data_IF_984930429291
#
_entry.id   IF_984930429291
#
_cell.length_a   1.000
_cell.length_b   1.000
_cell.length_c   1.000
_cell.angle_alpha   90.00
_cell.angle_beta   90.00
_cell.angle_gamma   90.00
#
_symmetry.space_group_name_H-M   'P 1'
#
loop_
_entity.id
_entity.type
_entity.pdbx_description
1 polymer ?
#
# COMPACT_ATOMS: atom_id res chain seq x y z
N UNK A 1 25.86 -29.13 28.53
CA UNK A 1 24.51 -28.85 28.55
C UNK A 1 24.46 -27.49 28.98
N UNK A 2 24.14 -26.57 27.49
CA UNK A 2 23.48 -25.08 27.16
C UNK A 2 23.18 -25.08 26.14
N UNK A 3 21.68 -24.98 25.80
CA UNK A 3 21.34 -25.16 24.02
C UNK A 3 21.00 -23.56 24.23
N UNK A 4 21.21 -22.86 23.31
CA UNK A 4 20.73 -21.96 21.98
C UNK A 4 20.48 -20.64 22.77
N UNK A 5 20.89 -19.76 22.55
CA UNK A 5 20.61 -18.34 22.24
C UNK A 5 19.74 -18.56 21.29
N UNK A 6 18.27 -18.43 21.25
CA UNK A 6 17.32 -18.12 19.98
C UNK A 6 17.26 -16.79 19.50
N UNK A 7 17.68 -16.44 18.26
CA UNK A 7 17.96 -15.68 17.16
C UNK A 7 16.03 -15.00 17.06
N UNK A 8 15.78 -13.82 17.90
CA UNK A 8 14.92 -13.30 17.84
C UNK A 8 14.93 -12.15 16.51
N UNK A 9 14.68 -12.75 15.49
CA UNK A 9 14.91 -11.77 13.98
C UNK A 9 13.11 -11.98 14.05
N UNK A 10 12.39 -11.05 14.68
CA UNK A 10 10.85 -10.78 14.17
C UNK A 10 10.66 -10.92 12.92
N UNK A 11 10.23 -11.74 11.57
CA UNK A 11 9.94 -11.30 10.29
C UNK A 11 8.79 -10.86 10.08
N UNK A 12 9.24 -9.75 10.00
CA UNK A 12 7.90 -8.86 9.51
C UNK A 12 7.36 -9.11 8.32
N UNK A 13 6.02 -9.56 8.43
CA UNK A 13 5.30 -10.73 7.70
C UNK A 13 4.74 -9.74 6.56
N UNK A 14 5.76 -8.92 5.39
CA UNK A 14 5.04 -7.97 4.78
C UNK A 14 4.55 -8.61 3.51
N UNK A 15 3.77 -7.75 3.03
CA UNK A 15 2.34 -7.79 2.18
C UNK A 15 2.41 -8.54 0.94
N UNK A 16 2.51 -9.91 0.92
CA UNK A 16 2.33 -10.98 -0.23
C UNK A 16 2.51 -9.99 -1.86
N UNK A 17 3.07 -9.23 -2.56
CA UNK A 17 2.89 -9.04 -3.59
C UNK A 17 1.81 -10.05 -4.71
N UNK A 18 0.84 -10.10 -4.07
CA UNK A 18 -0.49 -11.64 -4.26
C UNK A 18 -1.60 -10.68 -4.42
N UNK A 19 -2.64 -10.81 -5.33
CA UNK A 19 -4.09 -10.65 -4.95
C UNK A 19 -4.66 -8.94 -5.81
N UNK A 20 -5.74 -9.03 -5.41
CA UNK A 20 -6.22 -7.64 -6.65
C UNK A 20 -5.47 -6.25 -6.48
N UNK A 21 -5.14 -5.99 -5.35
CA UNK A 21 -4.21 -5.22 -5.07
C UNK A 21 -2.24 -4.97 -5.87
N UNK A 22 -2.48 -6.65 -6.14
CA UNK A 22 -0.90 -6.58 -6.52
C UNK A 22 -0.39 -6.17 -7.57
N UNK A 23 -1.21 -5.58 -8.34
CA UNK A 23 -0.73 -4.78 -9.67
C UNK A 23 -0.01 -3.71 -9.89
N UNK A 24 -0.68 -2.64 -8.70
CA UNK A 24 0.14 -1.02 -8.48
C UNK A 24 1.33 -1.83 -7.65
N UNK A 25 1.32 -2.53 -6.81
CA UNK A 25 2.29 -2.79 -5.92
C UNK A 25 3.83 -3.51 -6.06
N UNK A 26 3.90 -4.31 -7.50
CA UNK A 26 4.87 -4.03 -8.17
C UNK A 26 5.29 -3.35 -9.05
N UNK A 27 4.73 -2.24 -9.51
CA UNK A 27 5.04 -1.20 -10.21
C UNK A 27 5.68 -0.03 -8.86
N UNK A 28 4.87 0.15 -8.05
CA UNK A 28 4.99 0.56 -6.47
C UNK A 28 6.81 0.32 -6.16
N UNK A 29 7.08 -0.91 -5.78
CA UNK A 29 8.32 -1.34 -6.11
C UNK A 29 9.32 -1.22 -7.64
N UNK A 30 8.95 -1.11 -8.27
CA UNK A 30 10.06 -0.72 -9.73
C UNK A 30 10.42 0.30 -9.36
N UNK A 31 8.87 1.36 -9.25
CA UNK A 31 9.45 2.46 -9.10
C UNK A 31 10.53 3.17 -8.09
N UNK A 32 10.46 2.44 -6.69
CA UNK A 32 11.00 3.05 -5.39
C UNK A 32 12.73 2.36 -5.89
N UNK A 33 12.64 1.31 -6.18
CA UNK A 33 14.19 1.21 -6.79
C UNK A 33 14.63 1.82 -8.34
N UNK A 34 13.73 2.51 -8.99
CA UNK A 34 14.02 3.57 -9.92
C UNK A 34 14.40 5.11 -9.77
N UNK A 35 14.03 5.04 -8.41
CA UNK A 35 14.19 6.37 -8.17
C UNK A 35 15.65 6.40 -7.11
N UNK A 36 15.18 5.10 -6.62
CA UNK A 36 16.30 5.38 -5.71
C UNK A 36 17.85 4.96 -6.43
N UNK A 37 17.99 4.33 -7.16
CA UNK A 37 18.89 4.44 -8.42
C UNK A 37 18.96 6.03 -8.86
N UNK A 38 18.19 6.58 -9.11
CA UNK A 38 18.65 7.80 -9.65
C UNK A 38 19.18 8.98 -9.04
N UNK A 39 18.81 8.84 -7.50
CA UNK A 39 19.16 9.80 -6.38
C UNK A 39 20.52 9.05 -5.83
N UNK A 40 20.90 7.66 -6.34
CA UNK A 40 22.44 6.70 -6.08
C UNK A 40 23.56 7.48 -6.84
N UNK A 41 24.27 7.10 -6.10
CA UNK A 41 26.13 6.22 -6.90
C UNK A 41 25.65 5.60 -8.53
N UNK A 42 26.34 6.30 -9.35
CA UNK A 42 26.61 5.61 -11.01
C UNK A 42 26.46 4.16 -10.35
N UNK A 43 27.41 3.64 -9.83
CA UNK A 43 27.59 2.19 -9.51
C UNK A 43 26.16 1.44 -9.02
N UNK A 44 25.40 2.29 -8.34
CA UNK A 44 24.04 1.77 -7.65
C UNK A 44 23.05 2.19 -8.61
N UNK A 45 23.01 2.92 -9.40
CA UNK A 45 21.83 3.35 -10.23
C UNK A 45 21.86 1.92 -11.46
N UNK A 46 23.61 1.74 -11.70
CA UNK A 46 23.54 0.69 -12.94
C UNK A 46 23.05 -0.65 -12.37
N UNK A 47 23.42 -1.27 -10.78
CA UNK A 47 23.01 -2.18 -10.41
C UNK A 47 21.54 -1.85 -9.86
N UNK A 48 20.65 -0.99 -9.57
CA UNK A 48 19.38 -1.20 -9.44
C UNK A 48 18.08 -1.29 -10.98
N UNK A 49 19.47 -0.46 -12.26
CA UNK A 49 18.80 -0.60 -13.25
C UNK A 49 18.90 -2.48 -13.73
N UNK A 50 19.89 -3.21 -13.37
CA UNK A 50 20.12 -4.42 -13.81
C UNK A 50 18.79 -5.53 -12.92
N UNK A 51 18.70 -5.09 -11.65
CA UNK A 51 17.79 -5.68 -10.67
C UNK A 51 16.58 -5.89 -11.13
N UNK A 52 16.05 -4.14 -11.57
CA UNK A 52 14.75 -4.11 -12.17
C UNK A 52 14.75 -4.87 -13.23
N UNK A 53 15.64 -4.49 -14.57
CA UNK A 53 15.40 -5.66 -15.54
C UNK A 53 15.25 -7.04 -15.55
N UNK A 54 16.02 -7.72 -14.75
CA UNK A 54 15.67 -8.84 -13.86
C UNK A 54 14.76 -9.30 -13.44
N UNK A 55 13.96 -8.47 -12.68
CA UNK A 55 12.58 -8.28 -11.56
C UNK A 55 11.89 -8.68 -12.93
N UNK A 56 11.41 -7.48 -13.58
CA UNK A 56 10.59 -7.35 -14.81
C UNK A 56 10.75 -9.09 -15.58
N UNK A 57 11.71 -9.17 -16.33
CA UNK A 57 12.16 -10.52 -17.11
C UNK A 57 11.38 -11.79 -16.17
N UNK A 58 11.90 -12.13 -15.42
CA UNK A 58 12.22 -13.38 -14.66
C UNK A 58 11.60 -13.60 -13.31
N UNK A 59 11.16 -12.86 -12.73
CA UNK A 59 10.63 -12.84 -10.91
C UNK A 59 9.47 -13.67 -10.75
N UNK A 60 9.42 -14.64 -10.55
CA UNK A 60 8.30 -15.82 -9.80
C UNK A 60 7.26 -14.80 -9.18
N UNK A 61 6.22 -13.98 -9.29
CA UNK A 61 5.95 -13.25 -8.08
C UNK A 61 5.12 -14.35 -7.22
N UNK A 62 4.05 -15.43 -7.99
CA UNK A 62 3.81 -16.57 -6.79
C UNK A 62 5.22 -17.86 -5.83
N UNK A 63 6.09 -17.51 -6.60
CA UNK A 63 7.03 -17.84 -5.19
C UNK A 63 8.11 -17.51 -4.56
N UNK A 64 8.30 -16.13 -4.64
CA UNK A 64 8.87 -15.12 -4.55
C UNK A 64 9.89 -14.86 -4.63
N UNK A 65 10.70 -15.93 -6.02
CA UNK A 65 11.99 -16.20 -6.66
C UNK A 65 12.12 -15.73 -7.68
N UNK A 66 13.29 -15.78 -7.70
CA UNK A 66 14.18 -15.65 -9.24
C UNK A 66 15.06 -16.99 -9.79
N UNK A 67 15.11 -17.51 -10.20
CA UNK A 67 16.02 -18.58 -10.79
C UNK A 67 16.50 -18.30 -12.57
N UNK A 68 17.74 -17.87 -12.23
CA UNK A 68 18.36 -17.09 -14.20
C UNK A 68 19.73 -17.63 -13.68
N UNK A 69 20.32 -18.24 -14.92
CA UNK A 69 21.52 -18.84 -14.94
C UNK A 69 22.98 -17.48 -15.23
N UNK A 70 24.09 -17.75 -15.29
CA UNK A 70 24.79 -16.68 -15.51
C UNK A 70 24.85 -16.42 -16.50
N UNK A 71 24.84 -17.03 -17.84
CA UNK A 71 24.98 -16.65 -18.95
C UNK A 71 23.71 -15.93 -19.50
N UNK A 72 22.75 -16.64 -18.75
CA UNK A 72 21.35 -15.49 -19.69
C UNK A 72 21.23 -14.46 -18.49
N UNK A 73 21.70 -14.18 -17.17
CA UNK A 73 21.98 -12.49 -16.83
C UNK A 73 22.73 -11.76 -17.88
N UNK A 74 24.21 -12.58 -18.20
CA UNK A 74 25.32 -11.43 -19.13
C UNK A 74 24.18 -11.32 -20.51
N UNK A 75 23.70 -12.17 -21.28
CA UNK A 75 22.86 -11.51 -21.79
C UNK A 75 21.87 -10.86 -21.60
N UNK A 76 21.11 -10.53 -20.78
CA UNK A 76 20.04 -9.95 -20.36
C UNK A 76 20.71 -8.02 -20.16
N UNK A 77 21.65 -8.48 -19.56
CA UNK A 77 22.28 -7.04 -18.92
C UNK A 77 23.49 -6.87 -19.96
N UNK A 78 23.69 -7.38 -20.93
CA UNK A 78 24.75 -7.02 -21.84
C UNK A 78 26.00 -6.93 -21.50
N UNK A 79 26.68 -7.83 -20.68
CA UNK A 79 27.54 -7.87 -20.12
C UNK A 79 28.25 -9.30 -20.04
N UNK A 80 29.85 -9.58 -19.32
CA UNK A 80 30.19 -10.63 -19.89
C UNK A 80 30.14 -11.40 -18.41
N UNK A 81 30.02 -13.13 -18.23
CA UNK A 81 29.62 -13.63 -16.62
C UNK A 81 30.68 -13.11 -15.68
N UNK A 82 32.07 -12.66 -15.48
CA UNK A 82 32.49 -12.50 -14.45
C UNK A 82 31.96 -11.06 -13.94
N UNK A 83 31.48 -9.87 -14.74
CA UNK A 83 30.27 -8.79 -14.65
C UNK A 83 29.06 -9.03 -13.75
N UNK A 84 28.40 -10.10 -14.43
CA UNK A 84 27.31 -10.87 -13.74
C UNK A 84 27.99 -11.27 -11.87
N UNK A 85 28.72 -12.48 -12.49
CA UNK A 85 29.44 -12.57 -10.85
C UNK A 85 29.28 -11.76 -9.97
N UNK A 86 30.14 -10.31 -10.47
CA UNK A 86 30.42 -9.04 -8.99
C UNK A 86 29.20 -8.69 -8.58
N UNK A 87 28.27 -8.26 -9.80
CA UNK A 87 26.90 -7.76 -9.71
C UNK A 87 26.35 -8.26 -8.61
N UNK A 88 25.70 -10.11 -8.82
CA UNK A 88 25.33 -10.66 -8.32
C UNK A 88 25.35 -10.71 -6.49
N UNK A 89 27.03 -10.73 -6.75
CA UNK A 89 27.52 -10.55 -5.13
C UNK A 89 27.25 -9.26 -4.67
N UNK A 90 27.03 -8.32 -5.72
CA UNK A 90 27.00 -7.17 -4.55
C UNK A 90 25.06 -6.97 -4.19
N UNK A 91 24.50 -7.15 -5.32
CA UNK A 91 22.64 -7.12 -5.09
C UNK A 91 22.53 -8.11 -3.95
N UNK A 92 23.27 -9.15 -3.25
CA UNK A 92 23.28 -9.74 -2.19
C UNK A 92 24.19 -9.73 -0.82
N UNK A 93 25.43 -9.11 -0.96
CA UNK A 93 26.15 -7.86 0.02
C UNK A 93 25.14 -6.68 0.41
N UNK A 94 24.93 -6.25 -0.50
CA UNK A 94 24.42 -4.89 -0.47
C UNK A 94 22.53 -5.47 0.31
N UNK A 95 22.20 -6.36 0.42
CA UNK A 95 21.01 -6.59 0.71
C UNK A 95 20.03 -6.78 0.01
N UNK A 96 20.13 -5.73 -1.19
CA UNK A 96 18.74 -6.24 -2.51
C UNK A 96 17.79 -7.23 -2.45
N UNK A 97 18.94 -8.93 -2.44
CA UNK A 97 18.60 -9.74 -2.56
C UNK A 97 19.13 -10.75 -2.06
N UNK A 98 17.69 -11.88 -1.06
CA UNK A 98 18.53 -13.05 -0.31
C UNK A 98 18.36 -13.61 -1.14
N UNK A 99 19.61 -14.63 -1.54
CA UNK A 99 19.89 -16.46 -1.82
C UNK A 99 19.39 -17.41 -0.93
N UNK A 100 17.47 -17.81 -2.10
CA UNK A 100 17.15 -18.97 -0.95
C UNK A 100 18.26 -20.20 -1.50
N UNK A 101 18.04 -20.70 -2.40
CA UNK A 101 19.18 -21.76 -2.39
C UNK A 101 19.96 -21.14 -3.51
N UNK A 102 21.59 -22.17 -2.90
CA UNK A 102 22.62 -21.86 -3.70
C UNK A 102 22.65 -22.13 -5.01
N UNK A 103 23.18 -22.28 -5.62
CA UNK A 103 23.55 -22.82 -7.43
C UNK A 103 24.35 -23.69 -6.75
N UNK A 104 24.52 -25.10 -7.57
CA UNK A 104 25.47 -25.61 -7.54
C UNK A 104 25.65 -26.43 -8.60
N UNK A 105 26.55 -27.11 -9.05
CA UNK A 105 26.55 -28.59 -10.32
C UNK A 105 25.74 -28.65 -11.15
N UNK A 106 25.14 -27.87 -12.16
CA UNK A 106 23.70 -28.49 -13.03
C UNK A 106 22.91 -27.74 -12.29
N UNK A 107 22.92 -26.98 -11.18
CA UNK A 107 21.32 -26.17 -11.00
C UNK A 107 21.52 -24.70 -10.74
N UNK A 108 20.69 -24.06 -11.26
CA UNK A 108 20.60 -22.22 -11.05
C UNK A 108 20.26 -22.32 -9.61
N UNK A 109 21.26 -21.37 -8.98
CA UNK A 109 20.47 -20.73 -7.54
C UNK A 109 19.23 -19.80 -7.47
N UNK A 110 18.77 -19.75 -6.59
CA UNK A 110 17.49 -19.45 -6.60
C UNK A 110 17.55 -18.01 -5.38
N UNK A 111 16.89 -17.30 -5.90
CA UNK A 111 17.12 -15.47 -4.74
C UNK A 111 15.48 -14.81 -4.80
N UNK A 112 15.57 -14.26 -3.99
CA UNK A 112 14.22 -13.34 -3.43
C UNK A 112 14.60 -11.94 -3.11
N UNK A 113 13.58 -11.08 -3.37
CA UNK A 113 13.83 -9.83 -2.80
C UNK A 113 14.12 -9.39 -1.62
N UNK A 114 14.74 -8.90 -0.82
CA UNK A 114 14.51 -8.05 0.32
C UNK A 114 13.76 -6.86 0.46
N UNK A 115 12.81 -7.26 0.55
CA UNK A 115 11.70 -6.22 0.71
C UNK A 115 12.19 -5.10 1.81
N UNK A 116 12.39 -5.73 3.03
CA UNK A 116 12.53 -5.01 3.74
C UNK A 116 13.66 -3.97 3.73
N UNK A 117 14.85 -4.43 3.15
CA UNK A 117 16.03 -3.68 2.91
C UNK A 117 15.40 -2.68 1.82
N UNK A 118 14.98 -3.30 0.91
CA UNK A 118 14.48 -1.97 -0.23
C UNK A 118 13.66 -0.85 0.19
N UNK A 119 12.62 -1.30 0.61
CA UNK A 119 11.81 -0.24 1.26
C UNK A 119 12.66 0.83 2.31
N UNK A 120 13.73 0.05 3.40
CA UNK A 120 14.72 1.07 4.27
C UNK A 120 15.62 2.18 2.95
N UNK A 121 15.96 1.18 2.14
CA UNK A 121 17.04 2.04 1.59
C UNK A 121 16.47 3.07 0.43
N UNK A 122 14.88 3.17 -0.05
CA UNK A 122 14.35 3.61 -0.91
C UNK A 122 13.54 4.51 -0.30
N UNK A 123 13.16 4.56 0.68
CA UNK A 123 12.24 5.69 2.00
C UNK A 123 12.37 6.96 1.95
N UNK A 124 13.98 7.56 1.97
CA UNK A 124 14.47 8.60 1.42
C UNK A 124 13.82 9.62 0.44
N UNK A 125 13.83 8.85 -0.82
CA UNK A 125 13.62 8.78 -2.13
C UNK A 125 11.77 9.00 -2.59
N UNK A 126 10.92 8.28 -1.36
CA UNK A 126 9.83 8.49 -2.05
C UNK A 126 8.87 9.53 -2.08
N UNK A 127 9.66 10.87 -1.69
CA UNK A 127 8.90 12.07 -1.35
C UNK A 127 9.15 12.99 -3.20
N UNK A 128 10.10 12.54 -3.46
CA UNK A 128 10.70 12.72 -4.88
C UNK A 128 9.18 12.87 -6.09
N UNK A 129 8.98 10.98 -6.04
CA UNK A 129 7.74 11.00 -6.99
C UNK A 129 6.35 11.41 -7.12
N UNK A 130 6.34 11.37 -5.10
CA UNK A 130 4.88 12.53 -5.42
C UNK A 130 4.32 11.97 -3.81
N UNK A 131 3.46 12.79 -3.25
CA UNK A 131 2.67 12.26 -1.61
C UNK A 131 2.12 11.31 -1.41
N UNK A 132 1.16 10.95 -2.33
CA UNK A 132 0.08 9.80 -2.43
C UNK A 132 1.22 8.30 -2.91
N UNK A 133 2.33 8.97 -3.71
CA UNK A 133 3.46 7.22 -3.46
C UNK A 133 4.39 6.63 -2.12
N UNK A 134 4.06 7.74 -1.67
CA UNK A 134 5.03 8.12 -0.48
C UNK A 134 3.85 7.49 0.83
N UNK A 135 3.06 7.90 1.14
CA UNK A 135 1.83 7.08 1.90
C UNK A 135 1.53 5.83 1.10
N UNK A 136 1.19 5.39 -0.04
CA UNK A 136 1.55 3.92 -0.34
C UNK A 136 2.53 3.19 0.01
N UNK A 137 3.79 3.53 0.15
CA UNK A 137 4.90 3.07 0.12
C UNK A 137 4.87 2.28 1.98
N UNK A 138 4.48 3.89 2.17
CA UNK A 138 5.02 3.93 3.83
C UNK A 138 3.93 2.66 4.42
N UNK A 139 2.62 2.67 3.87
CA UNK A 139 1.72 1.74 4.47
C UNK A 139 2.21 0.09 3.90
N UNK A 140 2.68 0.27 2.94
CA UNK A 140 3.09 -1.42 2.63
C UNK A 140 4.71 -1.79 3.08
N UNK A 141 5.12 -0.85 3.49
CA UNK A 141 6.95 -1.56 4.02
C UNK A 141 6.33 -1.46 5.97
N UNK A 142 4.45 -1.43 6.11
CA UNK A 142 4.54 -2.08 7.49
C UNK A 142 5.11 -0.56 8.56
N UNK A 143 6.22 0.74 7.98
CA UNK A 143 6.82 1.64 8.75
C UNK A 143 6.12 2.51 9.52
N UNK A 144 4.40 2.19 8.97
CA UNK A 144 3.51 2.59 9.69
C UNK A 144 3.44 1.76 10.74
N UNK A 145 4.33 1.72 11.79
CA UNK A 145 4.09 0.98 12.80
C UNK A 145 2.65 1.02 13.76
N UNK A 146 1.50 -0.33 13.14
CA UNK A 146 0.97 -0.74 13.80
C UNK A 146 0.93 -0.97 15.46
N UNK A 147 0.69 0.26 15.74
CA UNK A 147 0.34 -0.12 17.49
C UNK A 147 -0.44 -1.18 18.08
N UNK A 148 -0.02 -2.14 17.66
CA UNK A 148 -1.17 -3.40 18.04
C UNK A 148 -1.64 -2.95 19.33
N UNK A 149 -3.09 -2.45 19.25
CA UNK A 149 -3.92 -2.20 20.32
C UNK A 149 -4.09 -3.35 20.42
N UNK A 150 -3.92 -3.73 21.61
CA UNK A 150 -4.38 -4.96 22.19
C UNK A 150 -5.79 -4.67 22.49
N UNK A 151 -6.35 -5.23 21.32
CA UNK A 151 -8.51 -5.30 22.26
C UNK A 151 -8.64 -5.84 23.21
N UNK A 152 -7.76 -6.70 23.92
CA UNK A 152 -7.82 -7.09 25.34
C UNK A 152 -7.50 -6.08 26.80
N UNK A 153 -7.25 -5.49 26.36
CA UNK A 153 -7.18 -4.16 27.22
C UNK A 153 -6.83 -2.72 26.78
N UNK A 154 -7.75 -2.29 26.53
CA UNK A 154 -7.84 -0.11 26.81
C UNK A 154 -8.92 0.07 27.30
N UNK A 155 -9.18 0.39 28.23
CA UNK A 155 -10.14 1.67 28.50
C UNK A 155 -10.14 2.47 27.30
N UNK A 156 -11.24 3.07 26.94
CA UNK A 156 -11.55 4.21 26.08
C UNK A 156 -10.84 5.31 25.99
N UNK A 157 -9.74 5.59 25.19
CA UNK A 157 -8.86 6.34 25.20
C UNK A 157 -9.64 7.01 23.71
N UNK A 158 -11.03 7.98 24.15
CA UNK A 158 -11.89 8.63 23.41
C UNK A 158 -11.13 9.72 22.61
N UNK A 159 -10.61 9.18 21.18
CA UNK A 159 -10.74 10.50 20.38
C UNK A 159 -11.87 11.21 20.57
N UNK A 160 -11.82 12.68 20.46
CA UNK A 160 -13.74 13.28 20.09
C UNK A 160 -13.55 13.10 18.69
N UNK A 161 -14.58 12.30 18.58
CA UNK A 161 -15.34 12.36 17.19
C UNK A 161 -15.64 13.82 16.40
N UNK A 162 -15.04 13.82 14.84
CA UNK A 162 -15.68 15.07 14.31
C UNK A 162 -16.81 15.55 14.50
N UNK A 163 -16.75 16.86 14.90
CA UNK A 163 -18.07 17.43 14.68
C UNK A 163 -19.14 17.00 13.65
N UNK A 164 -20.34 16.55 13.83
CA UNK A 164 -21.38 16.12 12.58
C UNK A 164 -22.12 17.66 12.19
N UNK A 165 -22.22 18.18 11.09
CA UNK A 165 -22.99 19.15 10.63
C UNK A 165 -24.10 19.86 11.16
N UNK A 166 -24.26 20.72 11.73
CA UNK A 166 -25.52 21.02 12.48
C UNK A 166 -26.76 21.10 11.29
N UNK A 167 -27.90 20.30 11.90
CA UNK A 167 -29.04 20.31 11.05
C UNK A 167 -29.72 18.79 11.37
N UNK A 168 -31.36 19.16 11.30
CA UNK A 168 -31.75 17.64 11.28
C UNK A 168 -32.67 16.81 10.45
N UNK A 169 -32.13 17.25 9.10
CA UNK A 169 -32.67 16.67 7.84
C UNK A 169 -31.41 16.83 6.67
N UNK A 170 -31.65 15.77 5.85
CA UNK A 170 -30.31 15.95 4.82
C UNK A 170 -28.98 15.66 4.90
N UNK A 171 -27.93 15.83 4.84
CA UNK A 171 -26.82 14.95 4.58
C UNK A 171 -26.62 15.34 6.54
N UNK A 172 -26.87 16.03 6.99
CA UNK A 172 -26.73 16.40 9.12
C UNK A 172 -27.21 15.29 9.91
N UNK A 173 -28.52 15.03 9.18
CA UNK A 173 -29.41 13.50 9.63
C UNK A 173 -28.55 12.47 9.48
N UNK A 174 -28.05 12.23 8.11
CA UNK A 174 -26.97 10.89 7.72
C UNK A 174 -25.57 10.63 8.56
N UNK A 175 -25.06 11.72 8.61
CA UNK A 175 -23.57 11.85 8.97
C UNK A 175 -24.20 11.71 10.51
N UNK A 176 -25.03 11.79 11.11
CA UNK A 176 -25.52 11.41 12.85
C UNK A 176 -25.44 9.86 12.80
N UNK A 177 -25.71 9.42 11.66
CA UNK A 177 -26.18 8.07 11.99
C UNK A 177 -25.26 7.08 11.65
N UNK A 178 -24.52 7.81 10.60
CA UNK A 178 -22.92 7.32 10.21
C UNK A 178 -22.16 6.95 11.28
N UNK A 179 -21.84 8.44 12.13
CA UNK A 179 -21.69 8.46 13.24
C UNK A 179 -21.84 7.67 13.78
N UNK A 180 -22.77 7.49 14.41
CA UNK A 180 -23.32 6.28 15.39
C UNK A 180 -23.18 5.24 14.97
N UNK A 181 -23.27 4.29 14.09
CA UNK A 181 -23.47 3.00 13.01
C UNK A 181 -21.96 2.99 13.29
N UNK A 182 -20.74 3.42 12.08
CA UNK A 182 -19.86 3.66 12.22
C UNK A 182 -19.05 4.54 12.48
N UNK A 183 -17.90 4.20 13.18
CA UNK A 183 -17.43 5.70 14.19
C UNK A 183 -16.06 6.01 13.47
N UNK A 184 -15.54 4.85 13.32
CA UNK A 184 -14.49 4.87 12.43
C UNK A 184 -14.48 4.93 10.96
N UNK A 185 -15.16 4.50 10.21
CA UNK A 185 -15.40 5.18 8.86
C UNK A 185 -15.14 6.39 9.12
N UNK A 186 -16.64 7.39 9.83
CA UNK A 186 -17.07 8.25 9.76
C UNK A 186 -15.73 9.22 10.06
N UNK A 187 -14.75 9.38 10.75
CA UNK A 187 -13.74 9.65 10.98
C UNK A 187 -12.73 9.70 9.75
N UNK A 188 -12.81 8.59 9.12
CA UNK A 188 -11.66 8.35 8.73
C UNK A 188 -12.14 8.87 6.43
N UNK A 189 -13.53 8.64 6.81
CA UNK A 189 -13.67 9.10 5.52
C UNK A 189 -15.24 10.56 5.27
N UNK A 190 -16.47 10.24 5.99
CA UNK A 190 -17.12 10.47 6.21
C UNK A 190 -17.52 12.00 6.46
N UNK A 191 -16.62 12.34 7.48
CA UNK A 191 -16.73 13.50 8.26
C UNK A 191 -15.76 14.67 7.42
N UNK A 192 -15.11 14.14 5.98
CA UNK A 192 -14.42 15.30 4.74
C UNK A 192 -15.66 15.20 4.03
N UNK A 193 -16.63 15.07 3.79
CA UNK A 193 -17.61 14.97 2.72
C UNK A 193 -18.40 16.45 3.49
N UNK A 194 -18.91 17.20 2.53
CA UNK A 194 -19.90 18.31 2.45
C UNK A 194 -20.79 18.34 1.99
N UNK A 195 -22.00 18.62 2.07
CA UNK A 195 -23.02 19.07 1.86
C UNK A 195 -23.17 20.02 0.59
N UNK A 196 -23.56 19.47 -0.82
CA UNK A 196 -23.61 20.00 -2.37
C UNK A 196 -24.86 21.11 -2.51
N UNK A 197 -25.32 21.26 -3.55
CA UNK A 197 -25.73 21.91 -3.66
C UNK A 197 -27.56 21.32 -3.66
N UNK A 198 -28.49 21.74 -3.10
CA UNK A 198 -29.54 20.95 -2.95
C UNK A 198 -30.61 20.85 -3.77
N UNK A 199 -30.48 19.61 -4.20
CA UNK A 199 -31.49 19.14 -5.47
C UNK A 199 -32.39 18.36 -5.04
N UNK A 200 -34.50 18.32 -5.55
CA UNK A 200 -35.10 17.85 -5.23
C UNK A 200 -34.87 16.36 -5.45
N UNK A 201 -35.04 15.40 -4.46
CA UNK A 201 -34.56 13.89 -4.57
C UNK A 201 -33.46 13.64 -4.83
N UNK A 202 -32.05 14.69 -4.86
CA UNK A 202 -30.87 14.20 -4.46
C UNK A 202 -30.22 14.50 -3.15
N UNK A 203 -29.21 13.37 -2.92
CA UNK A 203 -28.32 14.06 -1.43
C UNK A 203 -27.00 13.95 -2.10
N UNK A 204 -26.79 15.48 -2.46
CA UNK A 204 -25.41 16.02 -3.48
C UNK A 204 -24.30 15.86 -1.63
N UNK A 205 -22.94 15.26 -2.20
CA UNK A 205 -21.87 15.08 -1.34
C UNK A 205 -20.55 15.57 -2.27
N UNK A 206 -19.96 16.52 -1.70
CA UNK A 206 -19.09 16.95 -2.36
C UNK A 206 -17.64 16.21 -1.55
N UNK A 207 -16.53 15.45 -2.01
CA UNK A 207 -15.51 14.88 -1.58
C UNK A 207 -14.18 16.00 -2.02
N UNK A 208 -13.58 16.50 -0.88
CA UNK A 208 -12.05 17.09 -1.11
C UNK A 208 -11.69 17.13 -2.00
N UNK A 209 -11.30 15.54 -2.55
CA UNK A 209 -10.46 15.62 -4.07
C UNK A 209 -11.26 14.15 -4.89
N UNK A 210 -11.02 13.75 -5.88
CA UNK A 210 -11.63 12.93 -7.16
C UNK A 210 -11.14 11.36 -6.33
N UNK A 211 -9.93 11.41 -5.52
CA UNK A 211 -9.53 9.59 -4.65
C UNK A 211 -10.24 9.79 -3.41
N UNK A 212 -11.28 10.91 -2.96
CA UNK A 212 -12.22 10.50 -1.69
C UNK A 212 -13.31 10.33 -2.20
N UNK A 213 -14.14 10.93 -3.14
CA UNK A 213 -14.82 10.88 -4.00
C UNK A 213 -15.14 9.17 -4.89
N UNK A 214 -13.82 8.76 -5.51
CA UNK A 214 -13.75 7.29 -6.29
C UNK A 214 -13.69 6.60 -4.92
N UNK A 215 -12.88 6.16 -3.79
CA UNK A 215 -13.29 5.23 -3.04
C UNK A 215 -14.24 5.43 -2.29
N UNK A 216 -15.05 6.20 -2.08
CA UNK A 216 -16.26 6.13 -1.22
C UNK A 216 -17.39 6.06 -2.40
N UNK A 217 -17.31 6.08 -3.60
CA UNK A 217 -18.51 5.56 -4.93
C UNK A 217 -17.95 3.76 -4.90
N UNK A 218 -16.92 3.85 -4.52
CA UNK A 218 -16.76 2.15 -4.72
C UNK A 218 -16.98 1.27 -3.99
N UNK A 219 -16.33 1.50 -3.01
CA UNK A 219 -16.18 0.49 -1.24
C UNK A 219 -16.79 1.14 -0.58
N UNK A 220 -17.57 2.18 -0.21
CA UNK A 220 -18.46 2.94 1.01
C UNK A 220 -19.78 3.24 0.62
N UNK A 221 -19.58 3.76 -0.62
CA UNK A 221 -21.50 3.93 -1.10
C UNK A 221 -22.46 3.02 -0.71
N UNK A 222 -22.69 1.88 0.04
CA UNK A 222 -23.49 1.14 0.60
C UNK A 222 -23.99 1.56 1.67
N UNK A 223 -23.26 1.86 2.83
CA UNK A 223 -23.26 2.73 4.01
C UNK A 223 -23.76 3.93 4.35
N UNK A 224 -23.58 4.61 2.86
CA UNK A 224 -24.13 5.98 2.60
C UNK A 224 -25.67 5.84 2.35
N UNK A 225 -25.56 5.03 1.48
CA UNK A 225 -27.35 4.86 0.75
C UNK A 225 -28.03 4.02 1.96
N UNK A 226 -27.79 2.70 2.18
CA UNK A 226 -28.41 2.14 4.29
C UNK A 226 -28.73 3.16 4.85
N UNK A 227 -27.71 4.19 4.81
CA UNK A 227 -28.27 5.60 6.31
C UNK A 227 -29.01 6.51 5.90
N UNK A 228 -29.01 6.55 4.32
CA UNK A 228 -29.84 7.77 3.62
C UNK A 228 -31.44 6.95 3.57
N UNK A 229 -31.51 5.71 3.08
CA UNK A 229 -33.00 4.44 3.36
C UNK A 229 -33.56 4.56 5.08
N UNK A 230 -32.62 4.06 5.51
CA UNK A 230 -33.16 4.52 6.97
C UNK A 230 -33.57 5.85 7.74
N UNK A 231 -32.83 6.58 7.43
CA UNK A 231 -33.41 8.13 7.44
C UNK A 231 -34.38 8.58 6.87
N UNK A 232 -34.81 8.59 5.24
CA UNK A 232 -36.03 8.50 5.02
C UNK A 232 -37.24 7.44 5.22
N UNK A 233 -36.79 6.47 5.84
CA UNK A 233 -38.04 5.84 6.52
C UNK A 233 -38.30 6.24 7.64
N UNK A 234 -37.89 6.75 8.81
CA UNK A 234 -37.70 7.27 9.81
C UNK A 234 -38.56 9.00 9.54
N UNK A 235 -38.34 9.56 8.27
CA UNK A 235 -39.03 10.63 8.11
C UNK A 235 -40.00 10.45 7.32
N UNK A 236 -40.74 9.50 6.88
CA UNK A 236 -42.11 8.74 5.90
C UNK A 236 -41.88 9.35 4.23
N UNK A 237 -40.67 9.88 4.07
CA UNK A 237 -40.17 10.44 3.16
C UNK A 237 -39.77 9.56 1.66
N UNK A 238 -39.65 9.66 0.37
CA UNK A 238 -38.83 9.08 -0.36
C UNK A 238 -37.15 9.09 -0.49
N UNK A 239 -36.65 7.58 0.02
CA UNK A 239 -35.01 8.11 -0.33
C UNK A 239 -34.67 9.26 -1.03
N UNK A 240 -33.94 9.58 -1.12
CA UNK A 240 -33.12 10.82 -2.27
C UNK A 240 -32.12 9.53 -2.33
N UNK A 241 -31.95 10.24 -4.25
CA UNK A 241 -31.08 9.07 -4.47
C UNK A 241 -29.22 10.19 -3.82
N UNK A 242 -28.22 9.22 -3.55
CA UNK A 242 -27.40 9.55 -3.57
C UNK A 242 -25.79 10.21 -4.77
N UNK A 243 -25.42 11.15 -4.41
CA UNK A 243 -24.45 11.79 -5.90
C UNK A 243 -23.55 12.37 -5.33
N UNK A 244 -22.47 11.32 -5.75
CA UNK A 244 -20.82 11.84 -5.22
C UNK A 244 -20.20 12.94 -5.96
N UNK A 245 -19.91 14.05 -5.82
CA UNK A 245 -18.94 15.09 -6.85
C UNK A 245 -17.45 15.21 -5.64
N UNK A 246 -16.44 16.08 -6.78
CA UNK A 246 -15.56 16.22 -5.97
C UNK A 246 -15.38 17.49 -6.06
N UNK A 247 -14.60 18.95 -5.20
CA UNK A 247 -14.24 19.93 -5.89
C UNK A 247 -12.88 19.71 -6.54
#
# INVERSE_FOLDING_TARGET
MDPAIGDRHGIVELKKLTGPQAGSMKYDLLTALGVAGLHGSPTLQTSLMRLSAMVTARYNWRLDEISIGQTELARLWAVNERTVKREMKRLTQDGWMICVRPGVRGRVGAYRLNYARIYENTQPCWAAVGPDFADRMEEMSGARRVVKVDFKASAANVVPLSPVPEGATGWAAVARRLQHGHPEMYESWFAKLKEGPERAGELNLVAPNAFVAGYIATHLLQFVQEAVVLEAKASQNPAPRVVLSCV
#
